data_IF_816629981132
#
_entry.id   IF_816629981132
#
_cell.length_a   1.000
_cell.length_b   1.000
_cell.length_c   1.000
_cell.angle_alpha   90.00
_cell.angle_beta   90.00
_cell.angle_gamma   90.00
#
_symmetry.space_group_name_H-M   'P 1'
#
loop_
_entity.id
_entity.type
_entity.pdbx_description
1 polymer ?
#
# COMPACT_ATOMS: atom_id res chain seq x y z
N UNK A 1 -8.62 -5.77 -11.44
CA UNK A 1 -9.58 -5.21 -10.60
C UNK A 1 -11.23 -5.28 -11.93
N UNK A 2 -12.18 -4.69 -11.93
CA UNK A 2 -12.84 -3.47 -12.94
C UNK A 2 -12.20 -2.46 -13.45
N UNK A 3 -10.77 -2.09 -12.75
CA UNK A 3 -10.27 -1.35 -13.81
C UNK A 3 -8.56 -1.93 -13.76
N UNK A 4 -8.31 -2.73 -14.18
CA UNK A 4 -7.08 -3.65 -14.35
C UNK A 4 -6.05 -3.79 -13.44
N UNK A 5 -6.15 -3.21 -12.02
CA UNK A 5 -5.42 -4.37 -10.89
C UNK A 5 -5.67 -4.64 -9.98
N UNK A 6 -4.23 -5.59 -9.65
CA UNK A 6 -4.24 -6.19 -8.51
C UNK A 6 -3.57 -5.92 -7.28
N UNK A 7 -4.26 -6.22 -6.02
CA UNK A 7 -5.20 -7.01 -5.65
C UNK A 7 -6.37 -6.29 -5.56
N UNK A 8 -7.69 -7.20 -5.79
CA UNK A 8 -8.97 -6.75 -5.39
C UNK A 8 -9.31 -8.41 -4.76
N UNK A 9 -10.88 -8.00 -3.76
CA UNK A 9 -11.44 -8.84 -2.63
C UNK A 9 -12.48 -8.82 -3.30
N UNK A 10 -13.43 -9.65 -3.49
CA UNK A 10 -14.99 -10.13 -3.74
C UNK A 10 -15.74 -10.51 -2.70
N UNK A 11 -16.93 -9.38 -2.38
CA UNK A 11 -17.96 -10.13 -0.87
C UNK A 11 -18.84 -9.84 -1.76
N UNK A 12 -19.82 -11.30 -1.76
CA UNK A 12 -21.40 -11.04 -1.85
C UNK A 12 -21.55 -9.80 -2.70
N UNK A 13 -20.59 -10.20 -4.31
CA UNK A 13 -20.85 -9.25 -5.74
C UNK A 13 -20.44 -7.77 -5.41
N UNK A 14 -19.75 -7.35 -3.83
CA UNK A 14 -18.83 -6.48 -4.07
C UNK A 14 -17.91 -6.42 -4.02
N UNK A 15 -16.65 -5.70 -4.98
CA UNK A 15 -15.45 -5.61 -5.12
C UNK A 15 -14.51 -4.61 -4.44
N UNK A 16 -14.04 -5.01 -3.47
CA UNK A 16 -12.67 -4.20 -2.91
C UNK A 16 -11.46 -4.08 -3.39
N UNK A 17 -10.76 -2.72 -3.82
CA UNK A 17 -9.66 -2.64 -4.73
C UNK A 17 -8.75 -1.82 -3.48
N UNK A 18 -7.30 -1.97 -3.66
CA UNK A 18 -5.92 -1.79 -2.58
C UNK A 18 -5.46 -2.40 -1.83
N UNK A 19 -4.11 -2.71 -1.85
CA UNK A 19 -4.43 -3.85 -0.72
C UNK A 19 -4.20 -3.18 0.79
N UNK A 20 -3.60 -2.54 1.21
CA UNK A 20 -4.48 -2.24 1.80
C UNK A 20 -5.32 -1.93 2.91
N UNK A 21 -6.76 -0.87 1.85
CA UNK A 21 -8.12 -1.27 2.20
C UNK A 21 -8.49 -2.33 1.98
N UNK A 22 -8.55 -3.65 1.25
CA UNK A 22 -8.07 -4.85 1.80
C UNK A 22 -8.11 -5.35 2.72
N UNK A 23 -6.60 -5.04 3.40
CA UNK A 23 -5.77 -5.39 4.61
C UNK A 23 -6.94 -5.25 6.08
N UNK A 24 -6.52 -3.84 5.97
CA UNK A 24 -7.85 -3.61 7.20
C UNK A 24 -9.14 -4.10 6.87
N UNK A 25 -9.78 -3.97 6.18
CA UNK A 25 -11.04 -4.45 5.91
C UNK A 25 -10.79 -6.13 6.82
N UNK A 26 -10.29 -6.93 6.54
CA UNK A 26 -10.02 -8.42 6.75
C UNK A 26 -9.61 -8.30 7.97
N UNK A 27 -8.61 -7.51 8.72
CA UNK A 27 -7.94 -7.13 10.25
C UNK A 27 -9.07 -7.01 10.96
N UNK A 28 -10.25 -6.18 10.46
CA UNK A 28 -11.58 -5.73 11.19
C UNK A 28 -12.66 -6.98 11.14
N UNK A 29 -12.83 -8.14 9.83
CA UNK A 29 -13.72 -8.85 10.12
C UNK A 29 -13.04 -10.24 10.77
N UNK A 30 -11.79 -10.39 11.42
CA UNK A 30 -10.81 -11.48 12.54
C UNK A 30 -10.71 -10.96 13.71
N UNK A 31 -10.87 -9.92 13.54
CA UNK A 31 -10.56 -9.06 14.92
C UNK A 31 -8.82 -8.76 15.55
N UNK A 32 -8.29 -8.48 14.22
CA UNK A 32 -6.85 -8.19 14.82
C UNK A 32 -6.69 -6.55 14.44
N UNK A 33 -7.92 -5.93 14.40
CA UNK A 33 -7.63 -4.39 14.23
C UNK A 33 -8.06 -3.80 15.61
N UNK A 34 -7.86 -4.37 16.61
CA UNK A 34 -7.92 -3.83 17.91
C UNK A 34 -9.60 -3.93 18.52
N UNK A 35 -10.09 -3.47 20.14
CA UNK A 35 -11.22 -3.45 20.39
C UNK A 35 -11.98 -2.85 20.75
N UNK A 36 -11.02 -1.62 20.74
CA UNK A 36 -11.57 0.10 21.00
C UNK A 36 -11.46 0.95 19.76
N UNK A 37 -12.30 2.08 19.60
CA UNK A 37 -11.77 2.81 18.25
C UNK A 37 -10.41 3.17 18.42
N UNK A 38 -9.88 3.77 19.60
CA UNK A 38 -8.80 4.18 19.65
C UNK A 38 -7.50 3.23 19.48
N UNK A 39 -7.76 1.72 19.72
CA UNK A 39 -7.26 0.71 19.29
C UNK A 39 -6.72 0.10 18.15
N UNK A 40 -8.05 0.82 17.14
CA UNK A 40 -8.03 0.66 15.37
C UNK A 40 -7.28 1.50 15.01
N UNK A 41 -7.38 2.98 16.12
CA UNK A 41 -6.15 4.05 15.01
C UNK A 41 -5.17 3.41 16.03
N UNK A 42 -4.68 3.09 16.28
CA UNK A 42 -2.88 2.89 16.48
C UNK A 42 -2.53 2.07 15.74
N UNK A 43 -3.31 0.90 15.20
CA UNK A 43 -3.18 -0.40 14.30
C UNK A 43 -3.11 0.49 13.12
N UNK A 44 -4.13 1.03 12.82
CA UNK A 44 -3.89 1.94 11.19
C UNK A 44 -3.31 2.92 11.06
N UNK A 45 -2.52 3.46 12.31
CA UNK A 45 -1.11 4.26 11.80
C UNK A 45 0.32 3.41 12.09
N UNK A 46 0.19 2.49 12.85
CA UNK A 46 1.53 1.60 12.28
C UNK A 46 0.87 1.15 11.19
N UNK A 47 0.41 0.31 10.31
CA UNK A 47 0.13 0.31 9.09
C UNK A 47 0.14 1.17 8.10
N UNK A 48 -0.06 2.80 8.42
CA UNK A 48 0.63 3.59 7.66
C UNK A 48 1.70 4.03 7.80
N UNK A 49 2.80 3.86 8.89
CA UNK A 49 3.74 4.44 8.91
C UNK A 49 4.47 3.40 8.23
N UNK A 50 4.16 1.97 8.34
CA UNK A 50 5.01 0.63 7.12
C UNK A 50 4.51 0.96 5.83
N UNK A 51 3.50 1.57 5.42
CA UNK A 51 3.72 1.95 4.39
C UNK A 51 3.94 3.32 3.92
N UNK A 52 4.59 4.29 4.45
CA UNK A 52 5.41 5.12 4.65
C UNK A 52 7.20 4.99 4.06
N UNK A 53 7.33 4.20 5.29
CA UNK A 53 8.91 3.45 4.93
C UNK A 53 9.01 2.64 3.71
N UNK A 54 7.84 1.98 3.43
CA UNK A 54 8.24 1.08 2.14
C UNK A 54 8.29 1.71 0.78
N UNK A 55 7.41 2.94 0.66
CA UNK A 55 8.17 3.99 -0.32
C UNK A 55 8.73 4.60 -0.25
N UNK A 56 9.73 4.56 1.10
CA UNK A 56 10.61 5.51 1.42
C UNK A 56 11.99 4.29 0.62
N UNK A 57 11.77 3.22 0.74
CA UNK A 57 12.55 1.74 0.64
C UNK A 57 12.65 1.45 -0.77
N UNK A 58 11.49 1.89 -1.48
CA UNK A 58 11.13 1.47 -2.74
C UNK A 58 12.61 1.66 -3.85
N UNK A 59 12.82 2.66 -3.72
CA UNK A 59 13.76 3.16 -4.76
C UNK A 59 15.48 2.13 -4.35
N UNK A 60 15.37 2.29 -3.02
CA UNK A 60 16.86 1.46 -2.71
C UNK A 60 16.73 -0.23 -3.14
N UNK A 61 15.49 -0.79 -2.76
CA UNK A 61 15.13 -2.35 -3.49
C UNK A 61 15.49 -2.16 -5.14
N UNK A 62 14.85 -0.67 -5.63
CA UNK A 62 14.81 -1.21 -6.89
C UNK A 62 16.22 -0.32 -7.76
N UNK A 63 17.10 0.12 -6.47
CA UNK A 63 18.89 0.21 -7.42
C UNK A 63 19.20 -0.95 -7.23
N UNK A 64 18.98 -2.41 -6.13
CA UNK A 64 19.54 -3.14 -5.48
C UNK A 64 19.78 -4.45 -6.41
N UNK A 65 17.73 -4.19 -7.03
CA UNK A 65 17.51 -5.71 -7.98
C UNK A 65 17.90 -4.89 -9.27
N UNK A 66 17.97 -4.27 -10.10
CA UNK A 66 17.64 -3.64 -11.33
C UNK A 66 19.65 -3.03 -11.64
N UNK A 67 20.46 -3.92 -11.56
CA UNK A 67 21.87 -4.11 -11.99
C UNK A 67 21.53 -3.96 -13.82
N UNK A 68 22.00 -2.68 -14.06
CA UNK A 68 22.17 -2.11 -15.70
C UNK A 68 20.67 -1.85 -16.28
N UNK A 69 20.44 -0.14 -16.07
CA UNK A 69 20.50 0.05 -17.86
C UNK A 69 19.26 1.49 -17.41
N UNK A 70 18.32 1.33 -16.51
CA UNK A 70 17.08 2.43 -16.42
C UNK A 70 17.24 3.06 -15.07
N UNK A 71 17.69 3.57 -14.47
CA UNK A 71 17.85 4.42 -13.62
C UNK A 71 16.65 6.16 -13.92
N UNK A 72 16.92 6.43 -14.94
CA UNK A 72 16.57 7.59 -15.36
C UNK A 72 15.10 7.83 -15.42
N UNK A 73 14.32 6.19 -16.49
CA UNK A 73 12.96 6.51 -16.06
C UNK A 73 12.07 6.11 -14.64
N UNK A 74 12.96 5.53 -13.66
CA UNK A 74 12.15 5.68 -12.02
C UNK A 74 12.34 7.20 -11.34
N UNK A 75 13.44 7.91 -11.63
CA UNK A 75 13.44 9.23 -11.32
C UNK A 75 12.09 10.07 -11.50
N UNK A 76 12.29 9.95 -12.99
CA UNK A 76 10.73 10.49 -13.83
C UNK A 76 9.19 10.23 -13.41
N UNK A 77 9.30 9.28 -12.67
CA UNK A 77 7.94 8.38 -12.02
C UNK A 77 8.08 9.29 -10.33
N UNK A 78 9.02 8.96 -9.48
CA UNK A 78 9.25 9.49 -7.90
C UNK A 78 8.49 11.05 -8.44
N UNK A 79 9.15 11.97 -9.39
CA UNK A 79 9.11 13.37 -9.30
C UNK A 79 7.77 13.57 -9.52
N UNK A 80 6.89 12.49 -10.38
CA UNK A 80 5.16 12.86 -10.48
C UNK A 80 4.76 12.35 -9.51
N UNK A 81 5.14 11.88 -8.28
CA UNK A 81 3.91 11.20 -7.85
C UNK A 81 4.23 11.99 -6.37
N UNK A 82 6.02 12.56 -5.83
CA UNK A 82 5.85 13.75 -5.37
C UNK A 82 5.42 15.06 -5.36
N UNK A 83 5.34 15.66 -6.33
CA UNK A 83 4.74 16.80 -7.22
C UNK A 83 3.11 16.45 -7.18
N UNK A 84 2.37 15.72 -6.67
CA UNK A 84 0.98 15.09 -6.70
C UNK A 84 0.41 15.39 -4.92
N UNK A 85 1.29 15.78 -4.19
CA UNK A 85 0.92 16.18 -2.89
C UNK A 85 1.01 17.58 -2.46
#
# INVERSE_FOLDING_TARGET
SPWGHLPWLEIDDKVLTQSWAIARYLARQFGYAGKTPFECAQVDALADQFKDYWNETVPFFYSMYLKHNDMASYFSSINKICLSL
#
